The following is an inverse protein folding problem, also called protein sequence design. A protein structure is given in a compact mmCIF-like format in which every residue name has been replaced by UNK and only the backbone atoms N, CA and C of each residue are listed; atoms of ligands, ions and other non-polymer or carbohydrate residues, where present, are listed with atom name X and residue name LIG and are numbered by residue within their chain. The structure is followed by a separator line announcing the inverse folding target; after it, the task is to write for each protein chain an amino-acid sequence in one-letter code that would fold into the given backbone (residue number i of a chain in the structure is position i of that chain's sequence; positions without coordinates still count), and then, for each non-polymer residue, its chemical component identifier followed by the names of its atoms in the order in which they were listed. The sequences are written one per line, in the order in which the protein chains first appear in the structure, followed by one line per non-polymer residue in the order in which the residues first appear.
data_IF_249939765626
#
_entry.id   IF_249939765626
#
_cell.length_a   1.000
_cell.length_b   1.000
_cell.length_c   1.000
_cell.angle_alpha   90.00
_cell.angle_beta   90.00
_cell.angle_gamma   90.00
#
_symmetry.space_group_name_H-M   'P 1'
#
loop_
_entity.id
_entity.type
_entity.pdbx_description
1 polymer ?
#
# COMPACT_ATOMS: atom_id res chain seq x y z
N UNK A 1 -8.20 -12.08 0.50
CA UNK A 1 -7.49 -10.61 -0.46
C UNK A 1 -8.15 -9.39 0.49
N UNK A 2 -6.97 -8.57 0.65
CA UNK A 2 -7.24 -7.02 1.11
C UNK A 2 -6.18 -6.14 0.69
N UNK A 3 -6.15 -5.21 0.94
CA UNK A 3 -5.53 -4.33 0.59
C UNK A 3 -3.96 -4.41 1.15
N UNK A 4 -2.78 -4.46 0.64
CA UNK A 4 -1.82 -4.64 0.97
C UNK A 4 -1.10 -2.81 1.48
N UNK A 5 -1.11 -3.08 2.70
CA UNK A 5 -0.64 -1.73 4.09
C UNK A 5 0.87 -2.08 4.71
N UNK A 6 1.20 -1.17 4.49
CA UNK A 6 2.53 -1.02 5.25
C UNK A 6 3.06 -0.24 5.89
N UNK A 7 4.00 -0.66 6.77
CA UNK A 7 4.27 0.79 8.41
C UNK A 7 5.75 0.06 8.63
N UNK A 8 6.30 1.11 8.50
CA UNK A 8 7.90 1.01 9.38
C UNK A 8 8.84 2.37 8.85
N UNK A 9 9.86 2.15 9.33
CA UNK A 9 11.13 3.07 9.26
C UNK A 9 11.67 3.45 8.15
N UNK A 10 11.16 2.11 7.40
CA UNK A 10 12.04 2.40 5.95
C UNK A 10 10.53 2.80 4.58
N UNK A 11 9.28 2.94 5.28
CA UNK A 11 8.70 3.49 4.45
C UNK A 11 8.79 5.10 4.23
N UNK A 12 8.53 6.05 2.44
CA UNK A 12 8.94 7.22 2.45
C UNK A 12 8.23 7.80 3.31
N UNK A 13 8.17 9.52 3.69
CA UNK A 13 7.63 10.48 3.85
C UNK A 13 6.00 10.60 3.62
N UNK A 14 6.51 10.39 2.26
CA UNK A 14 4.96 11.40 1.00
C UNK A 14 5.41 11.34 -0.48
N UNK A 15 5.05 11.62 -0.82
CA UNK A 15 5.03 12.40 -2.72
C UNK A 15 5.54 13.73 -2.72
N UNK A 16 6.76 14.04 -3.45
CA UNK A 16 7.12 15.55 -3.49
C UNK A 16 6.14 16.29 -4.07
N UNK A 17 5.77 17.36 -3.58
CA UNK A 17 5.22 18.94 -3.59
C UNK A 17 3.34 18.25 -3.64
N UNK A 18 2.97 16.33 -3.24
CA UNK A 18 1.94 16.17 -3.27
C UNK A 18 1.15 16.17 -2.20
N UNK A 19 0.86 17.00 -1.35
CA UNK A 19 0.39 16.97 0.42
C UNK A 19 -0.69 16.21 0.56
N UNK A 20 -1.97 16.15 -0.68
CA UNK A 20 -3.41 15.83 -0.11
C UNK A 20 -3.34 14.17 -0.86
N UNK A 21 -1.96 13.82 -1.92
CA UNK A 21 -2.01 12.63 -1.83
C UNK A 21 -1.04 11.44 -1.39
N UNK A 22 0.10 12.59 -0.35
CA UNK A 22 0.40 12.01 0.85
C UNK A 22 -0.38 11.94 1.72
N UNK A 23 -1.32 12.72 2.79
CA UNK A 23 -2.20 12.28 3.42
C UNK A 23 -3.45 11.90 3.16
N UNK A 24 -3.81 11.35 1.63
CA UNK A 24 -4.25 10.42 1.32
C UNK A 24 -3.81 9.17 1.32
N UNK A 25 -3.05 8.72 1.13
CA UNK A 25 -2.14 7.54 1.26
C UNK A 25 -1.55 7.26 2.25
N UNK A 26 -1.08 8.05 3.45
CA UNK A 26 -0.46 7.74 5.12
C UNK A 26 -1.76 8.11 5.86
N UNK A 27 -3.05 7.36 5.39
CA UNK A 27 -4.13 7.40 6.45
C UNK A 27 -3.92 6.53 7.68
N UNK A 28 -4.27 6.92 9.00
CA UNK A 28 -4.23 6.20 10.24
C UNK A 28 -3.01 6.33 10.31
N UNK A 29 -1.37 6.78 10.27
CA UNK A 29 -0.24 6.23 9.75
C UNK A 29 0.07 5.19 9.09
N UNK A 30 -0.65 4.58 8.55
CA UNK A 30 -0.36 3.35 7.41
C UNK A 30 -0.03 3.74 6.42
N UNK A 31 0.84 3.38 5.23
CA UNK A 31 0.89 3.50 3.43
C UNK A 31 -0.02 2.84 2.95
N UNK A 32 -0.96 2.95 2.10
CA UNK A 32 -1.84 2.47 1.49
C UNK A 32 -1.28 1.88 0.14
N UNK A 33 -1.25 1.21 -0.71
CA UNK A 33 -0.46 1.01 -1.47
C UNK A 33 -1.49 0.86 -3.00
N UNK A 34 -2.94 0.42 -2.63
CA UNK A 34 -4.15 0.54 -3.43
C UNK A 34 -3.95 -0.83 -4.05
N UNK A 35 -2.97 -1.78 -3.77
CA UNK A 35 -2.66 -3.27 -4.76
C UNK A 35 -3.66 -4.22 -3.85
N UNK A 36 -3.86 -5.22 -4.30
CA UNK A 36 -4.25 -6.36 -3.59
C UNK A 36 -3.39 -7.43 -3.21
N UNK A 37 -3.19 -7.93 -1.90
CA UNK A 37 -2.70 -8.52 -1.29
C UNK A 37 -3.13 -9.86 -0.87
N UNK A 38 -2.26 -11.23 -1.09
CA UNK A 38 -3.13 -12.39 -0.58
C UNK A 38 -1.76 -13.45 0.15
N UNK A 39 -2.19 -14.15 1.27
CA UNK A 39 -1.39 -15.14 1.55
C UNK A 39 -1.79 -16.69 1.00
N UNK A 40 -0.97 -17.79 0.42
CA UNK A 40 -1.66 -19.01 0.11
C UNK A 40 -1.14 -19.51 1.33
N UNK A 41 -1.53 -20.57 1.12
CA UNK A 41 -1.38 -21.96 2.15
C UNK A 41 0.26 -22.49 2.50
N UNK A 42 0.95 -21.99 1.43
CA UNK A 42 2.30 -22.30 1.30
C UNK A 42 3.56 -20.76 1.95
N UNK A 43 3.12 -19.73 2.33
CA UNK A 43 3.31 -18.78 2.71
C UNK A 43 3.66 -17.65 1.79
N UNK A 44 3.36 -18.12 0.02
CA UNK A 44 3.79 -16.80 -0.58
C UNK A 44 2.96 -15.60 -0.61
N UNK A 45 3.40 -14.92 -0.92
CA UNK A 45 2.37 -13.41 -1.11
C UNK A 45 2.38 -13.21 -2.68
N UNK A 46 1.38 -12.96 -2.97
CA UNK A 46 0.62 -12.40 -4.44
C UNK A 46 0.35 -10.86 -4.03
N UNK A 47 0.84 -10.61 -4.55
CA UNK A 47 0.40 -8.83 -5.46
C UNK A 47 -0.64 -8.94 -6.37
N UNK A 48 -1.43 -8.04 -6.66
CA UNK A 48 -2.77 -8.30 -7.61
C UNK A 48 -2.90 -6.98 -8.35
N UNK A 49 -1.93 -6.24 -8.73
CA UNK A 49 -2.53 -4.87 -9.40
C UNK A 49 -4.01 -4.50 -10.09
N UNK A 50 -4.43 -3.84 -9.84
CA UNK A 50 -5.60 -3.72 -10.52
C UNK A 50 -5.61 -2.75 -11.79
N UNK A 51 -6.53 -3.74 -12.48
CA UNK A 51 -6.54 -2.99 -14.41
C UNK A 51 -6.84 -2.16 -14.14
N UNK A 52 -6.55 -0.91 -14.64
CA UNK A 52 -7.15 0.56 -15.07
C UNK A 52 -7.99 -0.05 -16.01
N UNK A 53 -9.15 0.34 -15.69
CA UNK A 53 -10.37 0.13 -16.76
C UNK A 53 -10.37 1.63 -17.87
#
# INVERSE_FOLDING_TARGET
TGEIVTRGPMVFKGYWKLPEETEYTFRNGWHHTGDQGRFDKDGFFTCRVPAFS
#
